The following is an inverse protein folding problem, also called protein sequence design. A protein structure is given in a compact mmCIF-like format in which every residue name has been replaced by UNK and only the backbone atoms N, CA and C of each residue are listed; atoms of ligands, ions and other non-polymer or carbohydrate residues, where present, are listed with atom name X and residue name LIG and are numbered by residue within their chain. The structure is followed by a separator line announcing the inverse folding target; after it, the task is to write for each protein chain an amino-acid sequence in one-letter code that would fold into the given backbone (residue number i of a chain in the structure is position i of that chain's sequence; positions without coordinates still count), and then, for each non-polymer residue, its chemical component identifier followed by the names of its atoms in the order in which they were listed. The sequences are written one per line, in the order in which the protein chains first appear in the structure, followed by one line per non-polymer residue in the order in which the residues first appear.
data_IF_183421288110
#
_entry.id   IF_183421288110
#
_cell.length_a   1.000
_cell.length_b   1.000
_cell.length_c   1.000
_cell.angle_alpha   90.00
_cell.angle_beta   90.00
_cell.angle_gamma   90.00
#
_symmetry.space_group_name_H-M   'P 1'
#
loop_
_entity.id
_entity.type
_entity.pdbx_description
1 polymer ?
#
# COMPACT_ATOMS: atom_id res chain seq x y z
N UNK A 1 -5.21 -7.99 -3.95
CA UNK A 1 -3.62 -8.34 -4.07
C UNK A 1 -3.30 -9.89 -3.43
N UNK A 2 -2.68 -10.27 -3.86
CA UNK A 2 -1.97 -11.90 -3.30
C UNK A 2 -0.80 -11.60 -3.09
N UNK A 3 0.46 -12.66 -2.23
CA UNK A 3 2.13 -12.43 -2.49
C UNK A 3 2.08 -14.12 -2.54
N UNK A 4 3.23 -14.26 -3.56
CA UNK A 4 3.43 -15.46 -3.95
C UNK A 4 4.91 -15.70 -3.96
N UNK A 5 5.26 -16.96 -3.38
CA UNK A 5 6.54 -17.29 -2.73
C UNK A 5 7.01 -18.18 -3.92
N UNK A 6 7.99 -18.11 -4.60
CA UNK A 6 8.88 -19.43 -5.52
C UNK A 6 10.29 -18.96 -4.61
N UNK A 7 10.85 -20.04 -5.68
CA UNK A 7 12.24 -20.47 -5.30
C UNK A 7 12.68 -21.83 -5.63
N UNK A 8 13.57 -22.36 -5.42
CA UNK A 8 13.91 -23.92 -5.75
C UNK A 8 13.56 -24.80 -4.64
N UNK A 9 13.44 -26.04 -5.15
CA UNK A 9 13.08 -27.25 -4.74
C UNK A 9 14.00 -26.87 -2.93
N UNK A 10 13.84 -27.26 -1.78
CA UNK A 10 14.66 -27.13 -0.50
C UNK A 10 15.26 -25.76 -0.12
N UNK A 11 14.53 -24.46 -1.03
CA UNK A 11 14.85 -23.16 -0.53
C UNK A 11 13.96 -22.73 0.78
N UNK A 12 13.47 -23.49 1.46
CA UNK A 12 12.16 -23.30 2.54
C UNK A 12 10.80 -22.53 2.28
N UNK A 13 10.78 -22.48 1.01
CA UNK A 13 9.16 -22.18 0.64
C UNK A 13 8.16 -22.36 1.27
N UNK A 14 7.61 -23.28 1.56
CA UNK A 14 6.33 -23.71 2.60
C UNK A 14 6.68 -23.54 4.46
N UNK A 15 7.83 -23.70 5.03
CA UNK A 15 8.16 -23.11 6.55
C UNK A 15 8.71 -21.91 6.16
N UNK A 16 8.96 -20.85 5.59
CA UNK A 16 8.90 -19.38 5.56
C UNK A 16 7.78 -19.07 5.37
N UNK A 17 6.73 -19.63 4.38
CA UNK A 17 5.48 -19.12 4.09
C UNK A 17 4.11 -19.35 5.30
N UNK A 18 4.65 -20.30 6.49
CA UNK A 18 3.58 -20.46 7.89
C UNK A 18 4.23 -19.70 8.67
N UNK A 19 5.11 -18.90 8.60
CA UNK A 19 5.56 -17.80 9.33
C UNK A 19 5.01 -16.54 9.11
N UNK A 20 5.18 -16.30 7.53
CA UNK A 20 4.46 -15.41 7.20
C UNK A 20 2.82 -15.15 6.98
N UNK A 21 1.96 -16.52 7.24
CA UNK A 21 0.84 -16.45 7.23
C UNK A 21 0.67 -16.61 9.04
N UNK A 22 1.17 -16.77 9.69
CA UNK A 22 1.36 -16.22 10.75
C UNK A 22 0.87 -15.10 11.55
N UNK A 23 2.23 -14.28 10.93
CA UNK A 23 2.45 -13.11 11.18
C UNK A 23 1.73 -11.79 10.59
N UNK A 24 1.19 -12.43 9.10
CA UNK A 24 0.42 -11.63 8.22
C UNK A 24 -1.77 -11.95 8.56
N UNK A 25 -1.65 -12.86 9.19
CA UNK A 25 -2.79 -13.70 8.88
C UNK A 25 -3.75 -14.10 7.65
N UNK A 26 -2.87 -14.39 6.80
CA UNK A 26 -3.16 -14.69 5.55
C UNK A 26 -2.87 -15.97 5.18
N UNK A 27 -4.61 -16.76 4.78
CA UNK A 27 -4.25 -17.95 4.44
C UNK A 27 -3.51 -18.45 3.09
N UNK A 28 -2.78 -19.64 3.68
CA UNK A 28 -1.58 -19.89 2.89
C UNK A 28 -2.26 -20.83 2.05
N UNK A 29 -2.10 -21.07 0.58
CA UNK A 29 -2.23 -22.02 -0.58
C UNK A 29 -1.51 -22.68 -1.01
N UNK A 30 -0.72 -23.45 -1.09
CA UNK A 30 0.47 -24.62 -1.63
C UNK A 30 -0.28 -25.13 -3.07
N UNK A 31 0.17 -24.86 -3.86
CA UNK A 31 0.05 -25.57 -5.58
C UNK A 31 0.17 -26.89 -5.43
N UNK A 32 1.35 -27.19 -4.95
CA UNK A 32 1.65 -28.79 -5.17
C UNK A 32 0.18 -29.22 -4.17
N UNK A 33 -0.42 -29.03 -3.12
CA UNK A 33 -1.51 -29.37 -2.68
C UNK A 33 -2.46 -29.21 -3.11
N UNK A 34 -2.72 -28.64 -4.06
CA UNK A 34 -3.53 -28.51 -5.40
C UNK A 34 -3.97 -29.41 -6.32
N UNK A 35 -2.46 -29.48 -6.66
CA UNK A 35 -2.55 -30.76 -7.76
C UNK A 35 -3.00 -31.74 -7.10
N UNK A 36 -2.18 -32.08 -6.29
CA UNK A 36 -2.78 -33.80 -5.11
C UNK A 36 -4.09 -33.70 -5.22
N UNK A 37 -4.90 -32.46 -4.38
CA UNK A 37 -6.33 -32.56 -4.43
C UNK A 37 -7.14 -32.75 -5.78
N UNK A 38 -6.68 -31.98 -6.78
CA UNK A 38 -7.24 -32.45 -8.43
C UNK A 38 -7.15 -33.82 -8.84
N UNK A 39 -6.37 -34.56 -8.32
CA UNK A 39 -5.92 -35.71 -8.78
C UNK A 39 -6.60 -36.76 -7.73
N UNK A 40 -6.78 -36.88 -6.62
CA UNK A 40 -7.39 -37.13 -5.52
C UNK A 40 -9.06 -37.38 -5.95
N UNK A 41 -9.39 -36.04 -6.44
CA UNK A 41 -11.09 -35.92 -7.49
C UNK A 41 -11.01 -36.76 -8.06
N UNK A 42 -9.64 -36.91 -9.08
CA UNK A 42 -10.07 -37.96 -10.27
C UNK A 42 -9.99 -39.13 -10.31
N UNK A 43 -9.53 -39.79 -9.08
CA UNK A 43 -8.72 -41.14 -9.25
C UNK A 43 -9.01 -42.02 -8.32
N UNK A 44 -10.12 -41.38 -7.05
CA UNK A 44 -10.01 -41.84 -5.48
C UNK A 44 -9.17 -42.15 -4.89
N UNK A 45 -8.02 -41.72 -5.58
CA UNK A 45 -6.33 -41.85 -4.34
C UNK A 45 -6.02 -40.97 -3.97
N UNK A 46 -5.26 -40.82 -3.01
CA UNK A 46 -4.47 -39.66 -2.70
C UNK A 46 -2.62 -39.99 -3.12
N UNK A 47 -2.21 -39.03 -3.94
CA UNK A 47 -1.44 -39.28 -4.45
C UNK A 47 -0.46 -38.30 -4.05
N UNK A 48 0.84 -38.36 -4.00
CA UNK A 48 2.17 -37.15 -3.78
C UNK A 48 2.21 -36.61 -4.93
N UNK A 49 2.26 -35.08 -5.52
CA UNK A 49 2.92 -34.51 -6.51
C UNK A 49 3.80 -35.43 -7.25
N UNK A 50 5.02 -36.65 -6.14
CA UNK A 50 6.03 -37.36 -7.12
C UNK A 50 5.74 -38.27 -7.75
N UNK A 51 4.50 -38.74 -6.93
CA UNK A 51 4.02 -39.92 -7.62
C UNK A 51 2.64 -40.01 -8.57
N UNK A 52 2.11 -38.66 -8.88
CA UNK A 52 1.51 -38.22 -10.18
C UNK A 52 2.85 -38.34 -11.26
N UNK A 53 3.56 -37.55 -11.15
CA UNK A 53 4.37 -37.53 -11.92
C UNK A 53 5.37 -38.55 -12.61
N UNK A 54 5.46 -39.33 -11.36
CA UNK A 54 6.46 -40.91 -12.06
C UNK A 54 5.02 -41.81 -12.90
N UNK A 55 3.58 -41.65 -12.26
CA UNK A 55 2.61 -42.53 -13.02
C UNK A 55 2.18 -41.55 -13.93
N UNK A 56 2.15 -40.20 -14.04
CA UNK A 56 1.00 -39.58 -15.42
C UNK A 56 2.23 -39.20 -15.99
N UNK A 57 3.34 -38.75 -15.64
CA UNK A 57 4.33 -38.41 -16.26
C UNK A 57 4.48 -36.68 -16.03
N UNK A 58 5.62 -36.25 -17.28
CA UNK A 58 5.56 -34.52 -17.06
C UNK A 58 4.71 -33.85 -17.43
N UNK A 59 3.92 -34.44 -19.11
CA UNK A 59 3.28 -33.10 -19.39
C UNK A 59 1.95 -33.33 -18.51
N UNK A 60 1.29 -34.18 -18.11
CA UNK A 60 0.21 -34.42 -17.83
C UNK A 60 0.09 -33.16 -16.35
N UNK A 61 1.57 -33.70 -15.61
CA UNK A 61 1.56 -33.10 -14.38
C UNK A 61 1.45 -31.40 -14.94
N UNK A 62 2.07 -31.31 -15.62
CA UNK A 62 2.37 -29.68 -16.50
C UNK A 62 0.99 -28.78 -16.74
N UNK A 63 0.16 -29.41 -17.40
CA UNK A 63 -1.34 -29.42 -17.72
C UNK A 63 -2.01 -28.93 -16.30
N UNK A 64 -2.14 -29.71 -15.22
CA UNK A 64 -2.63 -29.63 -14.36
C UNK A 64 -1.89 -27.94 -13.35
N UNK A 65 -0.39 -28.38 -13.38
CA UNK A 65 0.37 -27.25 -12.82
C UNK A 65 -0.36 -25.90 -13.03
N UNK A 66 -0.75 -25.55 -14.24
CA UNK A 66 -0.50 -24.51 -15.43
C UNK A 66 -2.81 -24.49 -14.56
N UNK A 67 -3.25 -25.24 -14.93
CA UNK A 67 -4.88 -25.02 -14.78
C UNK A 67 -5.00 -24.12 -13.11
N UNK A 68 -4.05 -24.77 -12.41
CA UNK A 68 -3.74 -24.27 -10.50
C UNK A 68 -3.66 -22.62 -10.25
N UNK A 69 -2.66 -22.48 -11.28
CA UNK A 69 -2.02 -21.43 -11.53
C UNK A 69 -2.93 -20.37 -11.98
N UNK A 70 -3.83 -20.66 -13.48
CA UNK A 70 -4.86 -19.91 -13.99
C UNK A 70 -5.94 -20.04 -12.45
N UNK A 71 -6.28 -21.23 -11.78
CA UNK A 71 -7.28 -20.85 -10.63
C UNK A 71 -7.31 -19.69 -10.02
N UNK A 72 -6.05 -19.33 -9.71
CA UNK A 72 -5.29 -18.19 -8.61
C UNK A 72 -5.08 -17.21 -9.19
N UNK A 73 -5.54 -16.93 -10.20
CA UNK A 73 -5.38 -15.77 -11.40
C UNK A 73 -6.05 -14.31 -10.26
N UNK A 74 -7.65 -14.79 -10.28
CA UNK A 74 -7.82 -13.67 -9.34
C UNK A 74 -7.61 -14.02 -7.77
N UNK A 75 -7.00 -14.40 -7.16
CA UNK A 75 -7.26 -14.89 -5.74
C UNK A 75 -6.98 -13.58 -5.31
N UNK A 76 -7.66 -13.25 -4.27
CA UNK A 76 -7.29 -12.17 -3.17
C UNK A 76 -6.85 -12.10 -1.98
N UNK A 77 -5.97 -11.76 -1.25
CA UNK A 77 -5.15 -11.76 0.50
C UNK A 77 -5.31 -13.54 0.27
N UNK A 78 -4.39 -13.57 0.16
CA UNK A 78 -3.81 -15.02 -0.39
C UNK A 78 -2.44 -14.96 -0.28
N UNK A 79 -1.45 -15.73 0.60
CA UNK A 79 -0.64 -16.25 0.29
C UNK A 79 0.25 -17.62 -0.27
N UNK A 80 0.25 -17.47 -1.72
CA UNK A 80 0.37 -18.44 -2.58
C UNK A 80 2.07 -19.18 -2.66
N UNK A 81 1.73 -20.65 -1.98
CA UNK A 81 3.34 -21.05 -2.25
C UNK A 81 3.32 -22.05 -3.63
N UNK A 82 4.24 -21.52 -4.67
CA UNK A 82 4.46 -22.38 -5.44
C UNK A 82 5.30 -23.89 -5.81
N UNK A 83 5.09 -24.68 -6.51
CA UNK A 83 6.01 -25.96 -6.34
C UNK A 83 6.70 -25.05 -7.45
N UNK A 84 8.29 -25.99 -7.41
CA UNK A 84 9.07 -25.98 -7.92
C UNK A 84 9.14 -25.31 -9.69
N UNK A 85 7.98 -25.83 -10.23
CA UNK A 85 8.03 -25.44 -11.57
C UNK A 85 7.07 -24.58 -12.08
N UNK A 86 5.84 -24.64 -11.25
CA UNK A 86 4.71 -23.40 -11.36
C UNK A 86 5.02 -21.99 -11.95
N UNK A 87 6.25 -21.59 -11.78
CA UNK A 87 6.64 -20.14 -12.40
C UNK A 87 7.62 -20.29 -13.66
N UNK A 88 7.96 -21.46 -13.86
CA UNK A 88 8.48 -21.62 -15.03
C UNK A 88 7.68 -21.39 -16.72
N UNK A 89 6.58 -21.72 -16.53
CA UNK A 89 5.76 -21.65 -17.52
C UNK A 89 5.28 -20.24 -17.61
N UNK A 90 5.62 -19.69 -18.91
CA UNK A 90 5.13 -17.90 -19.00
C UNK A 90 3.70 -17.76 -18.62
N UNK A 91 2.71 -18.66 -19.11
CA UNK A 91 1.23 -18.52 -18.82
C UNK A 91 0.80 -18.31 -17.23
N UNK A 92 1.93 -19.68 -16.90
CA UNK A 92 0.97 -20.06 -15.39
C UNK A 92 1.73 -18.49 -14.47
N UNK A 93 3.45 -17.97 -14.99
CA UNK A 93 3.77 -17.35 -14.21
C UNK A 93 2.86 -15.72 -14.70
N UNK A 94 2.18 -15.41 -15.98
CA UNK A 94 1.83 -14.42 -16.30
C UNK A 94 0.21 -14.30 -14.92
N UNK A 95 -0.46 -15.17 -14.86
CA UNK A 95 -2.05 -15.42 -13.90
C UNK A 95 -1.51 -15.26 -12.63
N UNK A 96 -0.26 -16.02 -11.76
CA UNK A 96 0.30 -16.27 -10.63
C UNK A 96 1.14 -14.60 -10.49
N UNK A 97 1.20 -13.58 -11.28
CA UNK A 97 1.76 -12.43 -11.44
C UNK A 97 0.91 -11.49 -11.22
N UNK A 98 -0.34 -11.26 -11.89
CA UNK A 98 -1.63 -10.78 -12.04
C UNK A 98 -1.95 -10.16 -10.27
N UNK A 99 -1.65 -8.85 -9.97
CA UNK A 99 -1.84 -8.50 -8.79
C UNK A 99 -1.31 -8.90 -7.24
N UNK A 100 -0.04 -9.26 -7.30
CA UNK A 100 0.73 -10.00 -6.73
C UNK A 100 1.89 -9.42 -6.78
N UNK A 101 2.82 -9.38 -5.14
CA UNK A 101 3.97 -9.59 -4.85
C UNK A 101 4.65 -10.92 -5.35
N UNK A 102 5.43 -11.07 -6.01
CA UNK A 102 6.42 -12.12 -6.24
C UNK A 102 7.68 -11.99 -5.27
N UNK A 103 8.10 -12.78 -4.13
CA UNK A 103 9.06 -12.96 -3.54
C UNK A 103 9.88 -14.68 -3.88
N UNK A 104 10.81 -14.16 -4.63
CA UNK A 104 11.82 -15.27 -4.59
C UNK A 104 12.67 -15.69 -3.81
N UNK A 105 12.67 -16.85 -3.13
CA UNK A 105 13.68 -17.15 -1.67
C UNK A 105 15.11 -17.84 -2.84
N UNK A 106 16.07 -17.76 -2.84
CA UNK A 106 17.25 -17.66 -2.75
C UNK A 106 18.08 -18.50 -1.81
N UNK A 107 18.60 -19.59 -1.69
CA UNK A 107 19.67 -20.37 -0.99
C UNK A 107 20.70 -21.01 -1.65
N UNK A 108 21.93 -21.00 -1.02
CA UNK A 108 23.03 -21.75 -1.23
C UNK A 108 22.79 -23.42 -1.90
N UNK A 109 23.24 -23.96 -3.25
CA UNK A 109 23.17 -24.75 -3.89
C UNK A 109 23.45 -25.90 -2.19
N UNK A 110 24.54 -26.02 -1.44
CA UNK A 110 24.83 -27.02 -0.98
C UNK A 110 24.01 -27.11 -0.23
N UNK A 111 23.55 -26.16 0.71
CA UNK A 111 21.95 -26.32 1.91
C UNK A 111 21.09 -26.50 1.22
N UNK A 112 20.81 -26.61 -0.15
CA UNK A 112 19.71 -27.15 -0.67
C UNK A 112 19.92 -28.77 -0.53
N UNK A 113 21.17 -28.64 -1.41
CA UNK A 113 21.67 -30.15 -1.58
C UNK A 113 21.33 -31.18 -0.17
N UNK A 114 22.03 -30.56 0.86
CA UNK A 114 21.61 -31.15 2.60
C UNK A 114 20.53 -31.24 3.00
N UNK A 115 19.12 -30.45 2.51
CA UNK A 115 18.22 -30.87 2.71
C UNK A 115 17.35 -31.64 1.95
N UNK A 116 17.86 -31.78 0.60
CA UNK A 116 17.28 -32.58 -0.43
C UNK A 116 17.51 -34.39 -0.03
N UNK A 117 18.50 -34.58 0.65
CA UNK A 117 19.57 -35.80 0.52
C UNK A 117 18.65 -36.10 1.94
N UNK A 118 18.49 -35.11 2.97
CA UNK A 118 17.19 -35.63 4.25
C UNK A 118 16.31 -35.86 4.02
N UNK A 119 15.65 -35.07 2.90
CA UNK A 119 13.70 -35.23 2.44
C UNK A 119 13.69 -36.78 1.66
N UNK A 120 14.58 -37.08 0.81
CA UNK A 120 14.57 -37.96 -0.21
C UNK A 120 14.73 -36.87 -1.17
N UNK A 121 15.92 -37.17 -2.11
CA UNK A 121 16.16 -36.82 -3.54
C UNK A 121 14.98 -37.18 -4.93
N UNK A 122 14.62 -36.12 -4.98
CA UNK A 122 13.51 -35.91 -6.05
C UNK A 122 13.94 -37.21 -7.17
N UNK A 123 13.29 -37.26 -8.30
CA UNK A 123 13.07 -38.29 -9.17
C UNK A 123 14.10 -37.90 -10.32
N UNK A 124 14.08 -36.70 -10.88
CA UNK A 124 14.69 -35.88 -11.69
C UNK A 124 16.19 -35.44 -11.25
N UNK A 125 16.80 -35.83 -9.92
CA UNK A 125 18.24 -35.63 -8.96
C UNK A 125 18.41 -37.21 -8.93
N UNK A 126 18.66 -37.94 -9.82
CA UNK A 126 19.20 -39.19 -9.68
C UNK A 126 20.24 -39.86 -10.60
N UNK A 127 21.33 -40.37 -10.34
CA UNK A 127 22.23 -40.59 -11.25
C UNK A 127 23.60 -39.73 -10.85
N UNK A 128 24.52 -40.00 -11.17
CA UNK A 128 26.10 -39.55 -10.65
C UNK A 128 26.48 -38.32 -11.08
N UNK A 129 25.80 -37.25 -11.97
CA UNK A 129 25.58 -36.21 -11.79
C UNK A 129 24.58 -35.12 -11.54
N UNK A 130 23.40 -35.74 -10.55
CA UNK A 130 23.10 -34.94 -9.56
C UNK A 130 23.21 -33.79 -8.47
N UNK A 131 23.95 -33.83 -8.47
CA UNK A 131 24.60 -32.45 -8.05
C UNK A 131 25.13 -31.62 -9.10
N UNK A 132 25.50 -31.51 -10.34
CA UNK A 132 25.52 -30.99 -11.10
C UNK A 132 24.31 -30.27 -12.30
N UNK A 133 23.10 -30.85 -12.47
CA UNK A 133 21.95 -31.36 -12.59
C UNK A 133 21.38 -30.30 -11.01
N UNK A 134 21.57 -30.45 -9.92
CA UNK A 134 21.22 -29.81 -8.88
C UNK A 134 21.56 -28.06 -9.15
N UNK A 135 22.91 -27.27 -9.76
CA UNK A 135 23.34 -26.42 -9.56
C UNK A 135 22.77 -25.78 -11.13
N UNK A 136 22.64 -26.57 -12.08
CA UNK A 136 21.93 -26.00 -13.35
C UNK A 136 20.51 -25.46 -12.92
N UNK A 137 20.02 -26.38 -12.63
CA UNK A 137 18.81 -25.89 -12.66
C UNK A 137 18.39 -24.85 -11.28
N UNK A 138 19.43 -24.66 -10.25
CA UNK A 138 19.08 -23.66 -9.22
C UNK A 138 19.37 -22.14 -10.37
N UNK A 139 20.49 -22.37 -10.98
CA UNK A 139 20.92 -21.36 -11.75
C UNK A 139 20.04 -20.60 -12.83
N UNK A 140 19.67 -21.76 -13.65
CA UNK A 140 18.25 -21.08 -14.52
C UNK A 140 16.99 -20.50 -13.92
N UNK A 141 16.69 -21.12 -12.53
CA UNK A 141 15.49 -20.49 -12.06
C UNK A 141 16.01 -19.30 -11.43
N UNK A 142 17.08 -18.89 -11.11
CA UNK A 142 17.86 -17.67 -10.65
C UNK A 142 17.26 -16.68 -11.77
N UNK A 143 18.31 -17.23 -13.21
CA UNK A 143 17.86 -16.36 -14.25
C UNK A 143 16.69 -15.94 -14.94
N UNK A 144 15.95 -17.41 -14.92
CA UNK A 144 14.55 -16.84 -15.30
C UNK A 144 13.75 -15.87 -14.42
N UNK A 145 13.91 -16.35 -13.10
CA UNK A 145 12.88 -15.94 -12.23
C UNK A 145 12.96 -14.31 -11.70
N UNK A 146 14.50 -14.10 -10.50
CA UNK A 146 15.28 -13.25 -10.56
C UNK A 146 14.63 -11.88 -10.78
N UNK A 147 14.75 -11.92 -12.37
CA UNK A 147 14.44 -10.40 -13.53
C UNK A 147 12.87 -10.00 -12.45
N UNK A 148 11.91 -11.19 -12.75
CA UNK A 148 10.84 -10.54 -11.88
C UNK A 148 10.18 -10.66 -10.87
N UNK A 149 11.14 -11.08 -9.50
CA UNK A 149 10.70 -11.25 -8.38
C UNK A 149 10.95 -9.73 -8.16
N UNK A 150 9.97 -9.38 -7.15
CA UNK A 150 9.53 -8.05 -6.46
C UNK A 150 10.23 -7.98 -5.65
N UNK A 151 10.65 -8.85 -4.21
CA UNK A 151 10.92 -9.23 -3.54
C UNK A 151 12.54 -10.36 -3.79
N UNK A 152 13.35 -10.46 -3.45
CA UNK A 152 14.63 -11.04 -3.47
C UNK A 152 15.13 -11.26 -2.04
N UNK A 153 15.07 -12.64 -1.74
CA UNK A 153 15.33 -13.24 -0.33
C UNK A 153 16.78 -14.00 -0.16
N UNK A 154 17.58 -13.73 0.43
CA UNK A 154 18.54 -14.93 0.48
C UNK A 154 18.45 -15.69 1.91
N UNK A 155 18.16 -16.84 2.24
CA UNK A 155 17.89 -18.13 3.47
C UNK A 155 18.90 -18.29 3.66
N UNK A 156 20.39 -18.53 3.07
CA UNK A 156 21.09 -18.76 3.50
C UNK A 156 21.67 -18.68 4.69
N UNK A 157 22.01 -19.79 6.01
CA UNK A 157 22.23 -19.32 7.02
C UNK A 157 21.73 -18.50 8.25
N UNK A 158 19.92 -18.38 7.35
CA UNK A 158 18.92 -17.85 8.66
C UNK A 158 17.97 -18.96 8.80
N UNK A 159 17.36 -18.43 9.77
CA UNK A 159 16.56 -19.10 10.64
C UNK A 159 14.96 -18.77 9.71
N UNK A 160 13.62 -19.30 9.78
CA UNK A 160 12.58 -18.71 8.80
C UNK A 160 11.82 -18.10 9.57
N UNK A 161 12.36 -17.59 10.90
CA UNK A 161 11.69 -16.78 12.08
C UNK A 161 12.47 -15.04 11.23
N UNK A 162 13.84 -15.39 11.03
CA UNK A 162 14.76 -14.29 10.39
C UNK A 162 13.81 -13.79 9.11
N UNK A 163 14.46 -15.15 8.05
CA UNK A 163 13.42 -14.74 6.95
C UNK A 163 12.26 -13.93 6.48
N UNK A 164 11.21 -14.28 7.83
CA UNK A 164 9.91 -14.03 7.41
C UNK A 164 9.70 -12.64 8.18
N UNK A 165 10.74 -12.27 8.76
CA UNK A 165 11.06 -10.50 9.50
C UNK A 165 11.14 -9.74 8.65
N UNK A 166 12.66 -10.32 7.47
CA UNK A 166 13.33 -9.70 6.60
C UNK A 166 12.42 -9.61 5.27
N UNK A 167 11.30 -10.39 4.86
CA UNK A 167 10.19 -10.73 4.01
C UNK A 167 9.01 -9.22 4.75
N UNK A 168 8.58 -9.12 5.92
CA UNK A 168 7.86 -8.51 5.98
C UNK A 168 8.29 -6.89 5.90
N UNK A 169 9.36 -6.54 5.98
CA UNK A 169 10.29 -4.86 6.31
C UNK A 169 9.91 -5.47 4.66
N UNK A 170 10.88 -6.02 4.03
CA UNK A 170 10.69 -5.24 2.13
C UNK A 170 9.45 -5.16 2.08
N UNK A 171 8.23 -6.12 2.36
CA UNK A 171 6.72 -6.22 2.08
C UNK A 171 6.31 -4.53 2.14
N UNK A 172 6.63 -4.34 3.19
CA UNK A 172 6.18 -2.87 3.89
C UNK A 172 6.72 -1.96 2.97
N UNK A 173 8.13 -2.11 2.38
CA UNK A 173 8.52 -1.23 1.29
C UNK A 173 7.83 -1.35 -0.42
N UNK A 174 8.02 -2.69 -0.58
CA UNK A 174 7.32 -2.67 -2.16
C UNK A 174 5.63 -2.40 -1.84
N UNK A 175 4.93 -2.45 -0.82
CA UNK A 175 3.46 -1.82 -0.54
C UNK A 175 3.37 -0.28 -0.77
N UNK A 176 4.37 0.30 -0.21
CA UNK A 176 4.88 1.53 -0.07
C UNK A 176 4.79 2.00 -0.81
N UNK A 177 5.92 1.31 -2.53
CA UNK A 177 6.02 1.60 -3.71
C UNK A 177 4.93 1.39 -4.65
N UNK A 178 4.22 0.26 -4.44
CA UNK A 178 2.87 -0.08 -4.83
C UNK A 178 1.63 0.52 -4.71
N UNK A 179 1.39 1.33 -3.16
CA UNK A 179 0.27 1.92 -3.01
C UNK A 179 0.14 2.90 -4.04
N UNK A 180 -0.43 2.49 -5.12
CA UNK A 180 -1.21 3.84 -5.93
C UNK A 180 -1.54 4.83 -5.30
N UNK A 181 -0.19 5.87 -5.52
CA UNK A 181 -1.01 7.49 -4.77
C UNK A 181 -1.24 7.57 -3.60
N UNK A 182 -0.62 7.12 -2.67
CA UNK A 182 -0.87 7.61 -0.80
C UNK A 182 -1.03 8.70 -0.76
N UNK A 183 -1.19 9.86 -1.63
CA UNK A 183 -1.33 11.10 -1.57
C UNK A 183 -2.21 11.62 -2.82
N UNK A 184 -2.79 10.51 -3.40
CA UNK A 184 -4.09 11.08 -4.30
C UNK A 184 -5.53 10.14 -4.02
N UNK A 185 -6.18 10.85 -4.28
CA UNK A 185 -7.74 10.50 -4.00
C UNK A 185 -8.56 11.17 -5.08
N UNK A 186 -9.63 10.40 -5.49
CA UNK A 186 -10.67 10.67 -6.40
C UNK A 186 -10.14 9.36 -7.91
N UNK A 187 -11.08 9.37 -8.93
CA UNK A 187 -11.05 8.74 -9.90
C UNK A 187 -10.94 9.16 -11.51
N UNK A 188 -12.06 10.10 -11.36
CA UNK A 188 -12.16 11.04 -12.60
C UNK A 188 -12.10 12.90 -12.10
N UNK A 189 -12.10 13.24 -11.08
CA UNK A 189 -11.64 13.88 -10.65
C UNK A 189 -10.54 13.88 -9.24
N UNK A 190 -9.08 13.75 -9.59
CA UNK A 190 -8.02 13.37 -9.20
C UNK A 190 -7.81 14.66 -7.93
N UNK A 191 -7.50 14.52 -6.70
CA UNK A 191 -6.85 15.54 -6.11
C UNK A 191 -5.44 14.62 -5.41
N UNK A 192 -4.09 15.39 -5.66
CA UNK A 192 -2.58 14.90 -5.11
C UNK A 192 -2.43 16.11 -4.11
N UNK A 193 -1.99 16.03 -3.21
CA UNK A 193 -1.53 16.55 -2.18
C UNK A 193 -0.20 16.39 -1.92
N UNK A 194 0.77 17.50 -1.64
CA UNK A 194 2.54 17.47 -2.00
C UNK A 194 2.84 18.32 -0.13
N UNK A 195 4.20 18.34 0.06
CA UNK A 195 4.58 19.20 1.02
C UNK A 195 4.51 18.91 2.14
N UNK A 196 5.41 19.19 3.35
CA UNK A 196 5.77 18.76 4.68
C UNK A 196 5.92 19.88 5.56
N UNK A 197 4.93 19.81 6.44
CA UNK A 197 4.73 20.57 6.97
C UNK A 197 5.46 22.09 7.40
N UNK A 198 6.81 21.30 8.23
CA UNK A 198 7.99 22.33 8.10
C UNK A 198 8.86 22.44 6.90
N UNK A 199 8.13 21.59 5.23
CA UNK A 199 8.96 21.57 4.13
C UNK A 199 8.82 23.64 4.05
N UNK A 200 8.88 23.74 2.51
CA UNK A 200 9.15 25.58 2.03
C UNK A 200 7.54 25.79 1.60
N UNK A 201 7.13 24.32 1.60
CA UNK A 201 5.02 24.82 1.11
C UNK A 201 4.30 23.54 1.52
N UNK A 202 3.07 23.48 0.81
CA UNK A 202 2.27 22.61 1.15
C UNK A 202 1.51 22.87 0.11
N UNK A 203 0.61 22.21 -0.79
CA UNK A 203 -0.06 21.88 -2.12
C UNK A 203 -1.01 21.08 -2.29
N UNK A 204 -1.70 21.07 -3.59
CA UNK A 204 -2.53 20.29 -4.47
C UNK A 204 -2.48 20.56 -5.54
N UNK A 205 -2.91 19.60 -6.42
CA UNK A 205 -2.99 19.27 -7.68
C UNK A 205 -4.27 18.75 -7.71
N UNK A 206 -5.18 19.38 -8.42
CA UNK A 206 -6.43 19.09 -8.80
C UNK A 206 -6.68 18.62 -10.55
N UNK A 207 -6.85 17.32 -10.66
CA UNK A 207 -6.99 16.97 -12.04
C UNK A 207 -8.57 16.79 -12.42
N UNK A 208 -8.94 16.67 -13.84
CA UNK A 208 -9.95 16.14 -14.41
C UNK A 208 -11.47 16.71 -13.75
N UNK A 209 -11.20 18.43 -13.74
CA UNK A 209 -12.50 19.35 -13.74
C UNK A 209 -12.43 19.71 -14.89
N UNK A 210 -13.75 19.97 -14.87
CA UNK A 210 -14.30 20.71 -16.36
C UNK A 210 -13.46 21.82 -16.85
N UNK A 211 -13.58 21.91 -18.28
CA UNK A 211 -13.41 23.67 -18.51
C UNK A 211 -14.49 24.46 -17.86
N UNK A 212 -14.25 26.23 -18.12
CA UNK A 212 -14.96 27.11 -17.77
C UNK A 212 -16.41 27.33 -16.35
N UNK A 213 -15.31 26.33 -15.17
CA UNK A 213 -16.46 26.64 -14.14
C UNK A 213 -15.20 27.84 -13.22
N UNK A 214 -16.01 28.58 -13.06
CA UNK A 214 -15.88 30.22 -12.50
C UNK A 214 -15.18 29.90 -11.10
N UNK A 215 -14.01 30.44 -11.01
CA UNK A 215 -13.34 29.67 -9.72
C UNK A 215 -11.86 31.08 -9.84
N UNK A 216 -11.91 31.24 -8.17
CA UNK A 216 -10.73 32.49 -8.49
C UNK A 216 -10.11 31.82 -6.64
N UNK A 217 -9.03 32.59 -6.59
CA UNK A 217 -7.79 32.43 -5.28
C UNK A 217 -8.89 33.12 -4.01
N UNK A 218 -9.75 34.03 -3.95
CA UNK A 218 -10.89 34.17 -3.07
C UNK A 218 -11.59 33.12 -2.88
N UNK A 219 -12.35 32.33 -3.57
CA UNK A 219 -13.23 31.27 -3.19
C UNK A 219 -12.52 30.43 -2.67
N UNK A 220 -11.54 29.81 -2.54
CA UNK A 220 -10.51 28.48 -1.89
C UNK A 220 -10.23 29.11 -0.89
N UNK A 221 -9.34 30.63 -0.95
CA UNK A 221 -8.96 31.32 0.47
C UNK A 221 -10.28 31.31 1.66
N UNK A 222 -11.38 31.51 1.20
CA UNK A 222 -12.62 31.30 1.89
C UNK A 222 -12.62 29.96 2.79
N UNK A 223 -12.72 28.95 2.04
CA UNK A 223 -12.75 27.64 2.75
C UNK A 223 -11.37 27.36 4.09
N UNK A 224 -10.31 28.12 3.39
CA UNK A 224 -9.04 27.41 3.99
C UNK A 224 -8.98 28.73 4.95
N UNK A 225 -9.65 30.02 5.02
CA UNK A 225 -9.81 30.78 6.63
C UNK A 225 -10.75 30.04 7.73
N UNK A 226 -11.92 29.52 6.77
CA UNK A 226 -12.77 27.96 7.86
C UNK A 226 -11.71 27.19 8.39
N UNK A 227 -10.70 26.48 7.93
CA UNK A 227 -9.44 25.28 8.35
C UNK A 227 -8.53 26.35 9.07
N UNK A 228 -8.28 27.04 8.93
CA UNK A 228 -6.89 27.90 9.59
C UNK A 228 -6.62 27.78 10.52
N UNK A 229 -5.90 27.28 11.93
CA UNK A 229 -5.61 27.61 13.09
C UNK A 229 -5.58 29.36 13.60
N UNK A 230 -6.24 29.58 14.88
CA UNK A 230 -6.37 30.98 15.71
C UNK A 230 -7.63 32.00 15.05
N UNK A 231 -8.54 30.81 14.62
CA UNK A 231 -9.63 31.36 14.50
C UNK A 231 -11.05 31.72 15.47
N UNK A 232 -10.77 31.02 16.63
CA UNK A 232 -11.46 31.26 17.90
C UNK A 232 -10.54 31.21 19.27
N UNK A 233 -11.45 31.68 20.52
CA UNK A 233 -10.24 31.50 21.67
C UNK A 233 -10.50 29.62 22.01
N UNK A 234 -11.04 29.27 21.89
CA UNK A 234 -11.21 27.75 21.75
C UNK A 234 -10.08 26.96 20.66
N UNK A 235 -9.44 27.37 19.72
CA UNK A 235 -8.26 26.53 18.90
C UNK A 235 -6.66 27.40 19.29
N UNK A 236 -5.78 26.43 18.84
CA UNK A 236 -4.38 27.16 18.94
C UNK A 236 -4.32 28.38 18.76
N UNK A 237 -2.92 28.93 19.55
CA UNK A 237 -2.72 30.40 19.73
C UNK A 237 -1.98 31.01 18.05
N UNK A 238 -1.59 29.38 17.30
CA UNK A 238 -0.56 30.00 16.19
C UNK A 238 -1.82 30.60 15.17
N UNK A 239 -1.08 31.48 14.97
CA UNK A 239 -1.66 31.98 13.30
C UNK A 239 -1.18 31.83 12.03
N UNK A 240 -1.26 31.13 11.43
CA UNK A 240 -1.31 31.39 10.23
C UNK A 240 -2.09 32.12 8.54
N UNK A 241 -1.53 32.52 7.74
CA UNK A 241 -2.35 33.14 7.13
C UNK A 241 -3.31 32.19 6.02
N UNK A 242 -2.46 31.07 5.55
CA UNK A 242 -2.59 29.90 4.42
C UNK A 242 -2.77 30.95 2.90
N UNK A 243 -1.93 31.69 2.99
CA UNK A 243 -2.45 32.23 1.65
C UNK A 243 -2.17 31.23 0.58
N UNK A 244 -3.18 31.01 -0.30
CA UNK A 244 -3.08 30.11 -1.48
C UNK A 244 -2.66 30.85 -2.58
N UNK A 245 -2.29 30.61 -3.85
CA UNK A 245 -1.61 31.07 -4.93
C UNK A 245 -2.05 29.95 -5.73
N UNK A 246 -3.02 30.25 -7.47
CA UNK A 246 -3.23 29.31 -8.19
C UNK A 246 -1.84 30.09 -9.26
N UNK A 247 -1.25 28.26 -9.25
CA UNK A 247 0.12 28.37 -10.14
C UNK A 247 -0.40 27.73 -12.25
N UNK A 248 -1.35 26.80 -11.45
CA UNK A 248 -1.66 26.50 -12.95
C UNK A 248 -3.44 26.01 -13.28
N UNK A 249 -3.85 26.12 -14.55
CA UNK A 249 -5.40 25.18 -14.57
C UNK A 249 -6.53 26.29 -14.45
N UNK A 250 -6.38 27.66 -14.15
CA UNK A 250 -7.16 28.87 -14.70
C UNK A 250 -7.04 30.13 -15.18
N UNK A 251 -7.54 30.36 -16.20
CA UNK A 251 -7.36 31.44 -16.54
C UNK A 251 -8.73 32.55 -17.04
N UNK A 252 -8.92 33.78 -16.50
CA UNK A 252 -9.43 34.59 -16.45
C UNK A 252 -10.66 34.42 -15.56
N UNK A 253 -9.73 33.71 -14.29
CA UNK A 253 -11.15 32.98 -13.35
C UNK A 253 -11.93 32.24 -14.06
N UNK A 254 -11.70 31.34 -14.55
CA UNK A 254 -12.58 30.34 -15.39
C UNK A 254 -10.91 28.86 -15.30
N UNK A 255 -11.86 27.96 -15.07
CA UNK A 255 -10.79 26.24 -15.63
C UNK A 255 -10.84 26.55 -16.62
N UNK A 256 -9.50 25.80 -17.35
CA UNK A 256 -9.39 25.49 -18.43
C UNK A 256 -8.91 23.80 -18.82
N UNK A 257 -9.42 23.14 -17.59
CA UNK A 257 -9.69 21.97 -18.08
C UNK A 257 -8.39 21.32 -18.06
N UNK A 258 -7.23 21.86 -17.49
CA UNK A 258 -5.86 21.58 -17.35
C UNK A 258 -5.60 21.23 -16.20
N UNK A 259 -4.54 20.63 -15.28
CA UNK A 259 -4.38 20.12 -13.80
C UNK A 259 -4.58 22.07 -13.29
N UNK A 260 -4.97 22.42 -11.82
CA UNK A 260 -5.40 23.17 -10.94
C UNK A 260 -4.12 22.33 -9.90
N UNK A 261 -3.13 23.38 -10.00
CA UNK A 261 -1.95 23.48 -9.44
C UNK A 261 -2.23 24.36 -7.88
N UNK A 262 -2.40 24.40 -7.01
CA UNK A 262 -2.73 25.11 -5.90
C UNK A 262 -1.50 25.42 -4.72
N UNK A 263 -1.15 26.02 -3.88
CA UNK A 263 0.61 26.07 -3.16
C UNK A 263 -0.35 27.12 -2.18
N UNK A 264 -0.09 26.63 -0.86
CA UNK A 264 0.29 27.48 0.25
C UNK A 264 1.79 27.25 0.95
N UNK A 265 2.96 28.88 0.32
CA UNK A 265 3.89 28.83 1.03
C UNK A 265 4.37 28.66 2.84
N UNK A 266 5.07 28.44 3.46
CA UNK A 266 5.41 27.64 5.23
C UNK A 266 6.22 29.31 5.19
N UNK A 267 5.69 30.05 6.22
CA UNK A 267 6.60 30.89 6.69
C UNK A 267 6.99 31.44 7.85
N UNK A 268 6.05 30.52 8.82
CA UNK A 268 6.57 30.40 10.46
C UNK A 268 6.70 29.00 10.55
N UNK A 269 7.57 28.61 10.43
CA UNK A 269 8.24 27.23 10.49
C UNK A 269 9.34 27.13 11.31
N UNK A 270 9.33 26.49 12.82
CA UNK A 270 10.46 26.49 13.26
C UNK A 270 11.01 24.79 14.34
N UNK A 271 11.65 24.64 13.14
CA UNK A 271 11.79 23.29 13.22
C UNK A 271 13.21 23.04 14.24
N UNK A 272 13.85 23.52 15.28
CA UNK A 272 14.91 23.85 16.35
C UNK A 272 14.26 22.74 17.55
N UNK A 273 12.56 22.87 17.71
CA UNK A 273 12.27 22.24 18.32
C UNK A 273 12.18 20.56 18.40
N UNK A 274 12.81 20.17 17.24
CA UNK A 274 12.59 18.85 16.96
C UNK A 274 13.66 18.32 16.80
N UNK A 275 15.02 18.75 16.74
CA UNK A 275 16.48 18.07 16.47
C UNK A 275 17.12 17.67 17.94
N UNK A 276 16.28 17.71 19.58
CA UNK A 276 16.75 16.98 20.60
C UNK A 276 15.42 15.68 20.68
N UNK A 277 14.42 15.49 19.56
CA UNK A 277 13.78 13.99 19.73
C UNK A 277 13.57 13.52 18.33
N UNK A 278 14.71 14.15 17.64
CA UNK A 278 14.80 13.54 16.26
C UNK A 278 15.09 11.72 15.95
N UNK A 279 15.74 11.00 17.00
CA UNK A 279 15.78 9.82 17.20
C UNK A 279 14.46 9.49 18.13
N UNK A 280 13.81 10.02 18.40
CA UNK A 280 12.22 9.18 19.42
C UNK A 280 11.21 9.18 18.27
N UNK A 281 10.67 8.46 18.21
CA UNK A 281 8.82 8.22 18.05
C UNK A 281 7.99 8.50 19.08
N UNK A 282 7.17 10.07 18.78
CA UNK A 282 6.31 10.79 19.45
C UNK A 282 4.90 9.47 19.92
N UNK A 283 4.76 9.52 21.01
CA UNK A 283 3.28 8.80 21.52
C UNK A 283 2.28 9.41 20.57
N UNK A 284 1.53 8.93 19.85
CA UNK A 284 0.26 9.45 19.73
C UNK A 284 0.35 9.95 18.36
N UNK A 285 1.36 9.80 17.77
CA UNK A 285 2.18 10.48 16.28
C UNK A 285 2.38 9.47 15.40
N UNK A 286 2.38 9.39 14.02
CA UNK A 286 2.58 8.67 13.00
C UNK A 286 4.12 8.58 12.91
N UNK A 287 4.88 8.87 13.61
CA UNK A 287 6.75 8.79 13.76
C UNK A 287 6.72 7.19 13.62
N UNK A 288 6.11 6.43 14.01
CA UNK A 288 6.79 4.77 13.93
C UNK A 288 6.31 4.47 12.92
N UNK A 289 4.76 4.33 12.19
CA UNK A 289 4.42 4.26 11.33
C UNK A 289 4.98 4.76 10.30
N UNK A 290 4.97 5.82 10.21
CA UNK A 290 5.75 6.40 8.54
C UNK A 290 7.21 5.64 8.29
N UNK A 291 8.15 5.26 10.12
CA UNK A 291 9.25 4.77 9.46
C UNK A 291 9.42 3.43 9.09
N UNK A 292 8.09 2.61 9.84
CA UNK A 292 7.92 1.52 9.23
C UNK A 292 7.45 0.96 7.43
N UNK A 293 6.54 2.11 7.29
CA UNK A 293 6.27 2.18 6.09
C UNK A 293 7.14 2.54 4.72
N UNK A 294 8.04 3.43 4.94
CA UNK A 294 8.97 4.40 4.36
C UNK A 294 10.20 4.31 4.38
N UNK A 295 10.58 3.60 5.55
CA UNK A 295 12.50 3.27 6.31
C UNK A 295 12.81 4.75 6.54
N UNK A 296 11.94 5.99 6.38
CA UNK A 296 12.55 7.33 6.63
C UNK A 296 11.13 8.34 7.23
N UNK A 297 11.79 8.99 7.95
CA UNK A 297 10.42 9.80 7.94
C UNK A 297 11.02 11.49 8.29
N UNK A 298 10.02 12.38 8.21
CA UNK A 298 10.70 13.81 8.25
C UNK A 298 10.02 13.96 9.63
N UNK A 299 11.17 14.32 10.53
CA UNK A 299 10.77 14.56 12.19
C UNK A 299 9.92 15.90 12.24
N UNK A 300 10.29 16.76 11.73
CA UNK A 300 10.18 18.08 12.08
C UNK A 300 8.93 18.83 11.80
N UNK A 301 8.16 18.29 12.50
CA UNK A 301 7.03 19.34 12.79
C UNK A 301 5.71 17.60 12.48
N UNK A 302 6.10 16.48 12.06
CA UNK A 302 4.70 15.48 11.51
C UNK A 302 5.14 14.82 9.79
N UNK A 303 6.02 16.08 9.57
CA UNK A 303 6.42 15.92 8.02
C UNK A 303 4.55 16.35 7.46
N UNK A 304 4.71 15.20 6.44
CA UNK A 304 3.21 14.36 6.16
C UNK A 304 2.45 14.09 6.62
N UNK A 305 2.08 13.49 7.53
CA UNK A 305 1.61 13.13 8.96
C UNK A 305 0.97 14.49 9.65
N UNK A 306 1.48 15.35 9.39
CA UNK A 306 0.93 16.59 9.96
C UNK A 306 -0.59 16.85 10.02
N UNK A 307 -1.31 17.60 10.70
CA UNK A 307 -2.94 18.29 10.01
C UNK A 307 -2.38 19.39 9.23
N UNK A 308 -0.96 20.05 9.04
CA UNK A 308 -1.38 21.25 8.03
C UNK A 308 -1.52 20.42 6.48
N UNK A 309 -1.80 19.12 6.27
CA UNK A 309 -2.03 18.43 4.97
C UNK A 309 -3.20 18.60 4.52
N UNK A 310 -4.06 18.85 5.65
CA UNK A 310 -5.25 19.07 5.17
C UNK A 310 -5.98 20.19 4.87
N UNK A 311 -4.44 21.25 4.66
CA UNK A 311 -5.00 22.69 4.03
C UNK A 311 -5.39 21.86 2.34
N UNK A 312 -4.08 21.08 1.67
CA UNK A 312 -4.47 20.80 0.47
C UNK A 312 -5.77 19.75 0.36
N UNK A 313 -6.04 19.21 1.12
CA UNK A 313 -7.65 18.91 1.13
C UNK A 313 -8.37 19.58 0.62
N UNK A 314 -8.75 20.95 1.42
CA UNK A 314 -9.75 21.82 1.24
C UNK A 314 -9.39 22.18 0.57
N UNK A 315 -7.89 22.98 -0.29
CA UNK A 315 -8.12 23.46 -1.61
C UNK A 315 -8.67 22.98 -2.92
N UNK A 316 -8.57 21.45 -2.60
CA UNK A 316 -9.81 20.39 -3.74
C UNK A 316 -10.53 20.92 -3.61
N UNK A 317 -10.98 20.17 -2.28
CA UNK A 317 -12.39 20.46 -1.89
C UNK A 317 -13.30 21.50 -2.19
N UNK A 318 -12.93 22.91 -1.48
CA UNK A 318 -13.16 24.23 -2.52
C UNK A 318 -13.49 24.37 -3.84
N UNK A 319 -13.02 24.13 -4.77
CA UNK A 319 -13.31 23.62 -5.87
C UNK A 319 -14.28 22.91 -6.52
N UNK A 320 -14.46 21.79 -5.62
CA UNK A 320 -15.14 20.60 -6.18
C UNK A 320 -16.22 20.93 -5.71
N UNK A 321 -16.25 21.61 -4.95
CA UNK A 321 -17.77 21.92 -3.18
C UNK A 321 -18.74 23.44 -5.10
N UNK A 322 -17.50 24.07 -5.39
CA UNK A 322 -18.01 24.74 -6.58
C UNK A 322 -18.00 24.45 -7.45
N UNK A 323 -18.53 23.40 -8.00
CA UNK A 323 -18.62 22.03 -9.24
C UNK A 323 -20.16 21.66 -8.67
N UNK A 324 -20.30 21.38 -7.00
CA UNK A 324 -21.78 20.76 -6.67
C UNK A 324 -22.44 21.48 -6.86
N UNK A 325 -22.37 22.60 -6.25
CA UNK A 325 -23.37 24.19 -5.92
C UNK A 325 -24.17 24.33 -7.28
N UNK A 326 -23.35 24.09 -8.67
CA UNK A 326 -24.04 24.58 -9.80
C UNK A 326 -25.22 23.39 -9.87
N UNK A 327 -24.53 22.26 -9.44
CA UNK A 327 -25.40 20.80 -9.55
C UNK A 327 -27.27 21.10 -8.32
N UNK A 328 -26.72 21.82 -7.42
CA UNK A 328 -27.89 22.37 -6.04
C UNK A 328 -27.65 21.74 -5.19
N UNK A 329 -26.12 20.65 -5.39
CA UNK A 329 -25.95 19.62 -3.80
C UNK A 329 -24.78 20.79 -3.29
N UNK A 330 -25.74 20.93 -1.68
CA UNK A 330 -24.40 21.10 -0.47
C UNK A 330 -24.11 20.29 0.34
N UNK A 331 -22.68 20.93 0.69
CA UNK A 331 -22.19 19.56 1.31
C UNK A 331 -21.49 20.44 3.07
N UNK A 332 -22.52 20.09 4.45
CA UNK A 332 -22.58 20.47 5.26
C UNK A 332 -21.81 19.98 6.40
N UNK A 333 -20.95 20.17 7.49
CA UNK A 333 -20.21 19.28 8.55
C UNK A 333 -20.39 20.41 9.38
N UNK A 334 -20.36 19.72 10.64
CA UNK A 334 -21.06 20.56 12.23
C UNK A 334 -20.26 19.53 12.88
N UNK A 335 -20.28 20.43 14.25
CA UNK A 335 -19.95 19.05 15.73
C UNK A 335 -21.48 19.10 16.19
N UNK A 336 -21.46 17.66 16.26
CA UNK A 336 -22.56 16.40 16.98
C UNK A 336 -22.62 16.71 18.67
N UNK A 337 -21.26 16.62 19.30
CA UNK A 337 -20.87 16.40 20.36
C UNK A 337 -19.64 16.62 20.94
N UNK A 338 -18.98 17.42 22.06
CA UNK A 338 -18.10 17.82 22.44
C UNK A 338 -18.38 17.98 23.84
N UNK A 339 -16.82 17.05 24.07
CA UNK A 339 -16.28 16.49 25.91
C UNK A 339 -18.10 15.82 26.89
N UNK A 340 -19.20 15.68 25.87
CA UNK A 340 -19.76 14.93 26.13
C UNK A 340 -21.47 15.70 26.37
N UNK A 341 -21.08 17.14 25.45
CA UNK A 341 -22.35 18.10 25.43
C UNK A 341 -22.68 17.92 23.86
N UNK A 342 -23.99 17.17 23.82
CA UNK A 342 -24.51 16.88 22.44
C UNK A 342 -25.36 17.76 21.91
N UNK A 343 -25.68 18.46 20.50
CA UNK A 343 -26.61 18.96 20.46
C UNK A 343 -27.62 18.39 20.07
N UNK A 344 -29.29 18.91 20.24
CA UNK A 344 -30.23 18.43 20.42
C UNK A 344 -30.94 19.02 19.53
N UNK A 345 -30.90 20.42 18.35
CA UNK A 345 -31.39 20.61 17.54
C UNK A 345 -29.88 20.72 16.36
N UNK A 346 -30.71 21.26 14.80
CA UNK A 346 -29.70 21.12 13.90
C UNK A 346 -29.90 21.97 12.99
N UNK A 347 -29.49 23.47 13.21
CA UNK A 347 -29.90 24.80 12.47
C UNK A 347 -28.56 25.00 11.79
N UNK A 348 -28.33 24.83 10.47
CA UNK A 348 -27.00 25.06 9.19
C UNK A 348 -27.00 26.44 9.10
N UNK A 349 -27.57 27.17 9.30
CA UNK A 349 -27.79 29.12 9.38
C UNK A 349 -26.84 29.35 10.65
N UNK A 350 -26.59 28.76 11.59
CA UNK A 350 -25.77 29.05 13.14
C UNK A 350 -24.41 28.47 13.21
N UNK A 351 -23.71 27.52 12.62
CA UNK A 351 -22.88 26.50 12.51
C UNK A 351 -21.62 27.54 12.28
N UNK A 352 -21.60 28.46 11.29
CA UNK A 352 -20.21 29.78 10.87
C UNK A 352 -20.31 30.26 12.33
N UNK A 353 -21.49 30.83 12.86
CA UNK A 353 -21.36 31.81 14.36
C UNK A 353 -21.35 30.84 14.96
N UNK A 354 -21.13 29.95 15.59
CA UNK A 354 -20.60 29.19 16.78
C UNK A 354 -18.77 29.13 16.99
N UNK A 355 -18.27 29.64 17.63
CA UNK A 355 -16.87 29.07 18.23
C UNK A 355 -16.21 27.95 17.45
N UNK A 356 -17.15 26.69 17.69
CA UNK A 356 -16.78 24.90 17.68
C UNK A 356 -17.88 24.34 16.55
N UNK A 357 -18.12 25.31 15.78
CA UNK A 357 -19.38 25.45 14.39
C UNK A 357 -20.37 23.94 15.06
N UNK A 358 -20.94 23.90 15.87
CA UNK A 358 -22.26 23.39 15.88
C UNK A 358 -23.40 24.43 15.28
N UNK A 359 -24.36 23.27 14.95
CA UNK A 359 -25.81 23.56 14.62
C UNK A 359 -26.57 23.87 15.39
N UNK A 360 -26.29 23.50 16.86
CA UNK A 360 -27.16 24.30 18.18
C UNK A 360 -26.52 24.61 19.26
N UNK A 361 -27.00 26.35 19.09
CA UNK A 361 -26.40 27.50 19.69
C UNK A 361 -26.77 26.69 21.28
N UNK A 362 -27.55 26.49 21.89
CA UNK A 362 -27.70 25.80 23.10
C UNK A 362 -26.46 25.17 23.74
N UNK A 363 -26.28 23.84 23.21
CA UNK A 363 -24.91 23.00 23.26
C UNK A 363 -23.35 23.70 22.90
N UNK A 364 -23.43 24.33 21.92
CA UNK A 364 -22.29 25.14 21.35
C UNK A 364 -21.82 26.69 22.34
N UNK A 365 -22.71 26.62 23.33
CA UNK A 365 -22.49 27.70 24.54
C UNK A 365 -21.92 26.75 25.90
N UNK A 366 -22.46 25.57 26.60
CA UNK A 366 -22.18 24.78 27.03
C UNK A 366 -20.74 23.90 26.77
#
# INVERSE_FOLDING_TARGET
MKIVIAGAKGAGKSTVARELSRMTGLEMIETDALIEEHFFKQIGHRHTCREIYIQHGQEAFRQVEAMMARQLEDAEWKLIVCGGSSLIDPASRQALRKNAILIYLKADTEIIWARLEKDGLPPWLRGPDAREQLNKNVAFREELLGPFADILVDTTGKTPEAIAAEIMEELGRELAIRSKAANTYGDVIRLTTFGESHGPAIGAVLDGVRPGLEISAEDIQKELNRRRPGQSDVTTPRDEKDQVEILSGVFEGKTTGAPIAMVIFNRDHDSSKYEGIKDLFRPGHADFTFYKKYGIRDYRGGGRSSGRETAGRVMGGAVVRKLLEEKGVRIVAHAIEIGGVRAQTCDYEIIEKTPVRCADAQAAKA
#
